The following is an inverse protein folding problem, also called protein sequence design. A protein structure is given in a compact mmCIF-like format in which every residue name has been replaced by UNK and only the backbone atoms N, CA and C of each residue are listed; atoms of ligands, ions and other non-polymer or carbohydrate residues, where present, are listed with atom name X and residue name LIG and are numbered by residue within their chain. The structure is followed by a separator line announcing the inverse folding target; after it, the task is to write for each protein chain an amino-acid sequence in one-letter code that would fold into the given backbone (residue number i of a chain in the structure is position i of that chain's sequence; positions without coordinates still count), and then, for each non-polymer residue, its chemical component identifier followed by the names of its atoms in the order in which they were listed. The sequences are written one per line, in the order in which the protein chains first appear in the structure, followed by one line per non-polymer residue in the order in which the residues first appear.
data_IF_441101542297
#
_entry.id   IF_441101542297
#
_cell.length_a   1.000
_cell.length_b   1.000
_cell.length_c   1.000
_cell.angle_alpha   90.00
_cell.angle_beta   90.00
_cell.angle_gamma   90.00
#
_symmetry.space_group_name_H-M   'P 1'
#
loop_
_entity.id
_entity.type
_entity.pdbx_description
1 polymer ?
#
# COMPACT_ATOMS: atom_id res chain seq x y z
N UNK A 1 -11.81 5.81 14.32
CA UNK A 1 -10.74 4.71 14.94
C UNK A 1 -9.47 5.58 14.98
N UNK A 2 -9.14 6.24 13.83
CA UNK A 2 -7.91 7.15 13.88
C UNK A 2 -8.15 7.86 14.69
N UNK A 3 -8.98 9.19 14.85
CA UNK A 3 -9.32 9.93 15.79
C UNK A 3 -9.54 9.25 17.36
N UNK A 4 -9.96 8.59 17.35
CA UNK A 4 -10.00 7.77 19.07
C UNK A 4 -8.22 7.40 19.10
N UNK A 5 -7.59 7.09 18.54
CA UNK A 5 -5.94 6.49 18.90
C UNK A 5 -5.69 7.41 19.24
N UNK A 6 -5.67 8.80 18.97
CA UNK A 6 -4.87 10.03 18.63
C UNK A 6 -5.18 10.65 20.15
N UNK A 7 -6.27 10.67 19.98
CA UNK A 7 -7.10 11.36 21.39
C UNK A 7 -6.50 10.82 22.75
N UNK A 8 -6.51 8.95 22.61
CA UNK A 8 -6.15 7.95 23.55
C UNK A 8 -4.75 8.42 24.05
N UNK A 9 -3.83 8.40 22.99
CA UNK A 9 -2.24 8.70 23.00
C UNK A 9 -2.63 9.91 23.82
N UNK A 10 -2.90 11.13 23.39
CA UNK A 10 -3.32 12.11 24.53
C UNK A 10 -3.64 12.17 25.82
N UNK A 11 -4.09 10.75 26.72
CA UNK A 11 -4.42 10.61 27.86
C UNK A 11 -5.53 11.40 28.12
N UNK A 12 -6.72 11.51 26.70
CA UNK A 12 -8.10 11.94 26.89
C UNK A 12 -9.33 11.01 27.47
N UNK A 13 -9.84 11.67 28.17
CA UNK A 13 -10.95 10.79 28.37
C UNK A 13 -11.84 10.40 27.09
N UNK A 14 -11.86 9.33 26.62
CA UNK A 14 -12.60 8.56 25.18
C UNK A 14 -14.26 8.63 25.51
N UNK A 15 -14.44 9.50 25.06
CA UNK A 15 -16.73 9.31 24.68
C UNK A 15 -16.62 9.34 23.36
N UNK A 16 -17.00 8.76 22.82
CA UNK A 16 -18.03 8.72 21.73
C UNK A 16 -19.15 7.41 21.07
N UNK A 17 -19.85 8.21 20.28
CA UNK A 17 -21.26 7.44 20.16
C UNK A 17 -20.91 7.49 18.64
N UNK A 18 -20.99 6.05 17.70
CA UNK A 18 -21.09 5.97 16.47
C UNK A 18 -20.61 4.37 16.27
N UNK A 19 -20.29 4.03 15.45
CA UNK A 19 -20.10 2.73 15.15
C UNK A 19 -19.57 1.75 16.20
N UNK A 20 -18.54 2.57 17.35
CA UNK A 20 -18.10 1.79 18.42
C UNK A 20 -19.16 2.97 19.36
N UNK A 21 -19.67 2.23 20.44
CA UNK A 21 -20.18 3.40 21.86
C UNK A 21 -19.19 3.47 22.87
N UNK A 22 -18.38 4.46 22.99
CA UNK A 22 -17.24 4.41 24.26
C UNK A 22 -17.96 5.17 25.22
N UNK A 23 -18.37 5.53 26.68
CA UNK A 23 -17.99 3.58 27.56
C UNK A 23 -19.31 2.65 26.52
N UNK A 24 -19.00 1.54 26.60
CA UNK A 24 -20.79 0.75 26.55
C UNK A 24 -21.33 0.97 27.98
N UNK A 25 -22.57 1.12 28.05
CA UNK A 25 -23.40 1.29 28.97
C UNK A 25 -23.40 0.35 29.92
N UNK A 26 -23.41 0.91 31.17
CA UNK A 26 -23.36 -0.01 32.54
C UNK A 26 -24.35 -1.00 32.13
N UNK A 27 -23.85 -2.67 32.72
CA UNK A 27 -24.58 -3.92 32.62
C UNK A 27 -24.62 -4.22 30.82
N UNK A 28 -24.10 -3.89 29.68
CA UNK A 28 -23.45 -4.37 28.32
C UNK A 28 -22.48 -4.76 28.60
N UNK A 29 -22.37 -5.97 27.92
CA UNK A 29 -21.27 -6.83 27.93
C UNK A 29 -20.34 -6.86 29.18
N UNK A 30 -18.95 -6.72 29.74
CA UNK A 30 -18.14 -6.14 30.60
C UNK A 30 -17.96 -4.89 31.17
N UNK A 31 -18.88 -4.13 30.72
CA UNK A 31 -18.59 -2.86 30.46
C UNK A 31 -19.59 -2.05 32.15
N UNK A 32 -18.62 -1.42 32.91
CA UNK A 32 -18.87 -0.76 33.93
C UNK A 32 -19.22 0.43 33.72
N UNK A 33 -20.02 1.17 32.71
CA UNK A 33 -20.25 2.45 32.12
C UNK A 33 -19.05 3.52 32.40
N UNK A 34 -17.80 3.34 32.60
CA UNK A 34 -16.40 3.93 32.96
C UNK A 34 -16.10 4.39 31.54
N UNK A 35 -15.48 5.79 30.99
CA UNK A 35 -14.92 5.94 29.91
C UNK A 35 -13.49 5.86 29.84
N UNK A 36 -12.91 5.13 29.02
CA UNK A 36 -11.83 4.64 28.71
C UNK A 36 -10.56 5.79 28.85
N UNK A 37 -9.46 5.43 29.11
CA UNK A 37 -8.19 6.53 29.97
C UNK A 37 -7.14 5.46 29.41
N UNK A 38 -5.79 6.07 29.17
CA UNK A 38 -4.81 5.28 29.34
C UNK A 38 -4.26 5.28 30.58
N UNK A 39 -4.14 4.32 31.40
CA UNK A 39 -2.89 3.99 32.31
C UNK A 39 -1.40 4.55 32.35
N UNK A 40 -0.92 4.03 30.99
CA UNK A 40 0.34 4.21 30.91
C UNK A 40 0.07 5.80 30.37
N UNK A 41 1.80 6.52 30.45
CA UNK A 41 1.81 7.42 30.20
C UNK A 41 2.55 7.82 28.57
N UNK A 42 2.48 7.81 27.01
CA UNK A 42 2.79 7.72 26.24
C UNK A 42 4.50 8.66 25.97
N UNK A 43 5.37 7.99 25.55
CA UNK A 43 6.83 8.97 25.46
C UNK A 43 6.08 10.13 24.77
N UNK A 44 5.63 10.00 23.24
CA UNK A 44 5.42 10.69 22.46
C UNK A 44 3.24 10.92 23.22
N UNK A 45 2.81 12.13 22.55
CA UNK A 45 1.54 12.47 22.43
C UNK A 45 1.02 12.15 21.01
N UNK A 46 1.74 12.09 19.84
CA UNK A 46 1.53 11.60 18.80
C UNK A 46 1.98 10.73 17.76
N UNK A 47 1.81 9.64 17.36
CA UNK A 47 2.26 8.43 16.86
C UNK A 47 1.84 8.82 15.38
N UNK A 48 3.10 9.00 13.81
CA UNK A 48 2.65 8.56 13.10
C UNK A 48 1.41 7.45 12.51
N UNK A 49 0.09 7.90 12.01
CA UNK A 49 -0.92 6.79 11.32
C UNK A 49 -0.95 6.57 10.16
N UNK A 50 0.12 5.12 9.52
CA UNK A 50 -0.05 4.50 7.99
C UNK A 50 -1.06 3.78 7.78
N UNK A 51 -1.86 4.32 6.78
CA UNK A 51 -3.01 3.30 6.66
C UNK A 51 -2.86 2.44 5.06
N UNK A 52 -3.14 1.00 5.33
CA UNK A 52 -2.76 0.54 3.62
C UNK A 52 -4.29 0.25 2.99
N UNK A 53 -5.15 1.33 2.01
CA UNK A 53 -6.11 1.28 1.01
C UNK A 53 -6.12 1.09 -0.13
N UNK A 54 -6.91 0.63 -0.67
CA UNK A 54 -6.98 0.46 -2.20
C UNK A 54 -8.56 1.03 -2.89
N UNK A 55 -9.29 1.00 -2.09
CA UNK A 55 -10.72 1.08 -2.79
C UNK A 55 -10.72 2.79 -2.22
N UNK A 56 -11.73 3.59 -3.59
CA UNK A 56 -11.83 4.72 -3.31
C UNK A 56 -11.89 5.73 -2.16
N UNK A 57 -13.16 5.29 -1.34
CA UNK A 57 -13.35 5.35 -0.01
C UNK A 57 -12.85 5.44 1.04
N UNK A 58 -12.00 4.32 0.83
CA UNK A 58 -11.15 4.11 2.03
C UNK A 58 -9.36 5.09 1.07
N UNK A 59 -8.94 5.68 0.60
CA UNK A 59 -7.99 6.24 0.24
C UNK A 59 -8.25 7.28 0.27
N UNK A 60 -9.47 8.02 -0.20
CA UNK A 60 -10.21 9.38 0.09
C UNK A 60 -10.09 9.63 1.90
N UNK A 61 -10.42 8.66 2.59
CA UNK A 61 -10.40 8.50 4.05
C UNK A 61 -8.89 8.77 4.59
N UNK A 62 -7.96 7.64 3.94
CA UNK A 62 -6.51 7.51 4.40
C UNK A 62 -6.06 9.29 4.30
N UNK A 63 -6.64 9.91 3.16
CA UNK A 63 -6.30 11.40 2.43
C UNK A 63 -6.42 12.35 3.44
N UNK A 64 -7.64 12.44 4.10
CA UNK A 64 -8.35 12.73 4.85
C UNK A 64 -7.87 12.74 6.49
N UNK A 65 -7.28 11.92 7.21
CA UNK A 65 -7.20 11.11 8.25
C UNK A 65 -6.00 11.01 8.88
N UNK A 66 -5.39 9.97 7.89
CA UNK A 66 -4.21 9.48 8.08
C UNK A 66 -2.80 10.20 8.13
N UNK A 67 -1.61 9.95 8.66
CA UNK A 67 -0.22 10.50 8.53
C UNK A 67 0.34 10.20 6.97
N UNK A 68 0.45 8.81 6.35
CA UNK A 68 0.39 8.13 5.46
C UNK A 68 -0.24 7.16 5.23
N UNK A 69 -0.06 6.66 3.72
CA UNK A 69 -0.53 5.89 2.58
C UNK A 69 0.13 5.01 2.02
N UNK A 70 0.17 3.68 2.71
CA UNK A 70 0.40 2.53 2.37
C UNK A 70 -0.43 1.81 1.20
N UNK A 71 -0.31 1.93 -0.06
CA UNK A 71 -0.76 1.72 -1.78
C UNK A 71 0.41 -0.61 -2.00
N UNK A 72 -0.88 -1.16 -2.63
CA UNK A 72 0.49 -2.38 -2.45
C UNK A 72 -0.08 -2.23 -4.37
N UNK A 73 0.96 -2.95 -4.98
CA UNK A 73 0.68 -3.14 -6.33
C UNK A 73 0.55 -1.50 -7.18
N UNK A 74 1.31 -0.64 -6.69
CA UNK A 74 1.57 0.74 -6.86
C UNK A 74 1.90 0.94 -8.20
N UNK A 75 1.44 1.27 -9.48
CA UNK A 75 2.10 1.58 -11.04
C UNK A 75 2.03 3.43 -11.08
N UNK A 76 2.99 4.27 -10.65
CA UNK A 76 3.60 4.87 -10.89
C UNK A 76 2.15 5.91 -12.25
N UNK A 77 2.80 5.12 -13.27
CA UNK A 77 1.94 5.88 -14.66
C UNK A 77 0.18 5.99 -14.34
N UNK A 78 -0.06 4.66 -13.80
CA UNK A 78 -1.80 4.54 -13.13
C UNK A 78 -1.90 5.36 -11.94
N UNK A 79 -1.30 5.75 -11.14
CA UNK A 79 -1.73 5.90 -9.89
C UNK A 79 -2.82 7.43 -9.68
N UNK A 80 -2.39 8.07 -10.87
CA UNK A 80 -3.58 9.64 -11.00
C UNK A 80 -4.41 8.91 -11.68
N UNK A 81 -4.86 7.87 -12.31
CA UNK A 81 -5.74 7.50 -12.63
C UNK A 81 -7.24 6.90 -12.38
N UNK A 82 -6.14 6.01 -11.30
CA UNK A 82 -6.80 5.31 -10.39
C UNK A 82 -7.34 5.98 -8.96
N UNK A 83 -6.42 6.94 -8.58
CA UNK A 83 -6.90 7.38 -6.71
C UNK A 83 -6.92 8.87 -6.85
N UNK A 84 -6.47 9.42 -8.17
CA UNK A 84 -6.12 10.84 -8.25
C UNK A 84 -7.46 11.53 -7.40
N UNK A 85 -8.83 11.23 -7.75
CA UNK A 85 -10.29 11.78 -7.61
C UNK A 85 -10.33 11.53 -6.06
N UNK A 86 -9.88 10.30 -5.74
CA UNK A 86 -10.26 10.28 -4.06
C UNK A 86 -8.62 10.82 -3.00
N UNK A 87 -7.68 10.95 -3.73
CA UNK A 87 -6.73 11.64 -3.00
C UNK A 87 -7.13 12.67 -2.75
N UNK A 88 -7.08 13.60 -4.17
CA UNK A 88 -7.82 15.37 -4.04
C UNK A 88 -9.09 15.08 -3.29
N UNK A 89 -9.75 14.29 -2.92
CA UNK A 89 -11.38 14.50 -2.26
C UNK A 89 -10.69 14.65 -0.83
N UNK A 90 -9.72 13.72 -0.60
CA UNK A 90 -9.38 13.42 0.65
C UNK A 90 -8.40 14.53 1.04
N UNK A 91 -6.96 14.99 -0.13
CA UNK A 91 -6.41 16.16 0.77
C UNK A 91 -7.61 17.45 1.03
N UNK A 92 -8.32 18.05 -0.06
CA UNK A 92 -9.46 18.78 0.55
C UNK A 92 -10.20 19.11 1.90
N UNK A 93 -10.56 17.84 2.62
CA UNK A 93 -10.73 17.70 3.83
C UNK A 93 -10.08 17.68 4.91
N UNK A 94 -8.63 17.59 4.43
CA UNK A 94 -7.21 17.21 5.47
C UNK A 94 -7.03 18.10 6.30
N UNK A 95 -7.49 17.43 7.69
CA UNK A 95 -7.61 18.48 9.33
C UNK A 95 -6.20 19.37 9.17
N UNK A 96 -6.19 20.97 10.00
CA UNK A 96 -4.85 21.54 9.48
C UNK A 96 -3.66 21.37 10.33
N UNK A 97 -4.21 20.51 11.28
CA UNK A 97 -3.04 19.97 12.43
C UNK A 97 -2.30 18.84 11.44
N UNK A 98 -2.62 18.17 10.67
CA UNK A 98 -1.94 17.43 9.87
C UNK A 98 -1.07 17.78 8.70
N UNK A 99 0.45 17.25 8.62
CA UNK A 99 1.33 18.02 7.61
C UNK A 99 0.78 17.41 6.44
N UNK A 100 1.12 16.88 5.24
CA UNK A 100 1.32 17.14 4.09
C UNK A 100 0.80 14.82 3.75
N UNK A 101 0.49 14.68 3.23
CA UNK A 101 0.04 13.03 3.10
C UNK A 101 1.64 12.24 2.41
N UNK A 102 2.44 11.41 3.10
CA UNK A 102 2.87 10.76 3.10
C UNK A 102 2.40 9.71 2.36
N UNK A 103 3.45 9.18 0.97
CA UNK A 103 3.01 8.04 0.45
C UNK A 103 3.66 7.52 0.37
N UNK A 104 4.02 5.97 0.89
CA UNK A 104 5.15 4.91 0.64
C UNK A 104 4.63 3.79 -0.40
N UNK A 105 5.63 3.53 -1.01
CA UNK A 105 5.36 2.61 -2.31
C UNK A 105 6.77 2.29 -3.10
N UNK A 106 6.33 1.36 -3.64
CA UNK A 106 7.95 0.97 -4.33
C UNK A 106 7.78 -0.66 -4.75
N UNK A 107 8.69 -1.67 -4.56
CA UNK A 107 8.67 -2.50 -5.04
C UNK A 107 9.96 -3.71 -5.07
N UNK A 108 10.60 -4.50 -5.52
CA UNK A 108 11.79 -4.95 -5.42
C UNK A 108 12.98 -4.24 -6.53
N UNK A 109 13.64 -4.17 -5.93
CA UNK A 109 15.22 -3.15 -6.41
C UNK A 109 16.13 -4.91 -6.78
N UNK A 110 16.79 -4.46 -7.99
CA UNK A 110 18.01 -5.33 -8.39
C UNK A 110 18.82 -3.80 -9.48
N UNK A 111 20.18 -3.94 -9.49
CA UNK A 111 20.30 -2.97 -10.23
C UNK A 111 21.65 -3.99 -10.37
N UNK A 112 21.60 -3.83 -12.27
CA UNK A 112 22.13 -5.08 -12.87
C UNK A 112 22.06 -4.63 -14.43
N UNK A 113 23.28 -5.09 -15.56
CA UNK A 113 22.71 -5.63 -16.51
C UNK A 113 22.64 -6.80 -17.01
N UNK A 114 22.16 -7.01 -18.53
CA UNK A 114 21.46 -8.36 -18.72
C UNK A 114 20.58 -9.36 -17.80
N UNK A 115 20.26 -9.93 -18.82
CA UNK A 115 18.68 -11.51 -18.47
C UNK A 115 18.80 -11.66 -16.90
N UNK A 116 19.92 -12.04 -16.52
CA UNK A 116 19.94 -12.51 -15.13
C UNK A 116 19.57 -11.63 -14.23
N UNK A 117 19.59 -10.56 -14.41
CA UNK A 117 19.06 -9.12 -13.19
C UNK A 117 17.48 -8.99 -13.82
N UNK A 118 17.37 -8.74 -15.03
CA UNK A 118 16.07 -8.94 -15.35
C UNK A 118 14.49 -10.29 -14.97
N UNK A 119 15.71 -11.39 -15.13
CA UNK A 119 15.06 -12.30 -14.33
C UNK A 119 14.60 -12.22 -12.79
N UNK A 120 15.10 -11.50 -12.24
CA UNK A 120 14.69 -11.70 -10.64
C UNK A 120 13.30 -11.22 -10.17
N UNK A 121 13.02 -10.52 -11.42
CA UNK A 121 11.27 -10.29 -11.38
C UNK A 121 10.36 -11.26 -11.47
N UNK A 122 10.96 -12.73 -11.87
CA UNK A 122 9.72 -13.46 -11.49
C UNK A 122 9.49 -13.90 -9.86
N UNK A 123 10.21 -13.50 -9.74
CA UNK A 123 10.25 -13.99 -7.96
C UNK A 123 8.60 -13.50 -7.35
N UNK A 124 8.62 -12.09 -7.95
CA UNK A 124 7.19 -11.51 -7.83
C UNK A 124 5.95 -12.50 -8.16
N UNK A 125 6.09 -13.26 -9.37
CA UNK A 125 5.00 -13.76 -9.93
C UNK A 125 3.93 -14.41 -8.86
N UNK A 126 4.44 -15.61 -7.87
CA UNK A 126 3.82 -15.96 -6.97
C UNK A 126 3.03 -15.28 -6.01
N UNK A 127 3.18 -13.92 -5.91
CA UNK A 127 2.82 -13.40 -4.44
C UNK A 127 1.60 -12.15 -5.41
N UNK A 128 2.09 -11.81 -7.11
CA UNK A 128 0.71 -11.58 -8.20
C UNK A 128 -0.02 -12.57 -7.80
N UNK A 129 -0.22 -13.92 -8.48
CA UNK A 129 -0.75 -14.56 -8.75
C UNK A 129 -1.95 -14.86 -7.29
N UNK A 130 -1.03 -14.72 -6.48
CA UNK A 130 -1.64 -15.23 -5.40
C UNK A 130 -2.85 -13.95 -5.07
N UNK A 131 -2.65 -12.83 -5.00
CA UNK A 131 -3.37 -11.95 -4.72
C UNK A 131 -4.31 -11.35 -5.68
N UNK A 132 -3.80 -11.48 -7.13
CA UNK A 132 -4.95 -11.35 -7.96
C UNK A 132 -6.02 -12.54 -8.43
N UNK A 133 -5.47 -13.31 -8.43
CA UNK A 133 -6.13 -14.88 -7.98
C UNK A 133 -6.75 -14.91 -7.47
N UNK A 134 -5.94 -15.17 -5.81
CA UNK A 134 -6.85 -16.23 -4.48
C UNK A 134 -6.94 -15.24 -3.47
N UNK A 135 -7.03 -13.89 -3.87
CA UNK A 135 -7.16 -12.93 -2.50
C UNK A 135 -8.44 -12.51 -2.35
N UNK A 136 -9.63 -13.63 -3.28
CA UNK A 136 -11.51 -12.64 -3.25
C UNK A 136 -11.96 -13.68 -4.26
N UNK A 137 -12.99 -13.46 -4.14
CA UNK A 137 -14.02 -14.55 -4.90
C UNK A 137 -14.37 -13.38 -6.37
N UNK A 138 -14.41 -14.38 -7.92
CA UNK A 138 -14.83 -13.71 -8.83
C UNK A 138 -15.60 -12.41 -8.38
N UNK A 139 -15.28 -11.16 -9.16
CA UNK A 139 -16.06 -9.89 -9.08
C UNK A 139 -15.98 -9.02 -7.22
N UNK A 140 -15.39 -10.12 -6.69
CA UNK A 140 -15.07 -9.19 -5.28
C UNK A 140 -13.35 -9.54 -4.37
N UNK A 141 -12.61 -9.00 -5.76
CA UNK A 141 -11.16 -9.33 -5.20
C UNK A 141 -10.34 -7.64 -5.98
N UNK A 142 -10.43 -6.93 -4.87
CA UNK A 142 -9.85 -5.60 -4.72
C UNK A 142 -8.56 -5.14 -5.97
N UNK A 143 -7.71 -6.15 -5.56
CA UNK A 143 -6.24 -6.60 -6.82
C UNK A 143 -6.42 -7.33 -7.94
N UNK A 144 -8.05 -7.94 -8.33
CA UNK A 144 -7.58 -8.01 -9.60
C UNK A 144 -8.44 -6.87 -10.20
N UNK A 145 -9.64 -6.35 -9.53
CA UNK A 145 -10.05 -5.67 -9.98
C UNK A 145 -8.89 -4.12 -9.91
N UNK A 146 -8.03 -3.99 -9.64
CA UNK A 146 -7.01 -3.05 -9.63
C UNK A 146 -6.11 -3.20 -11.03
N UNK A 147 -5.84 -4.64 -11.12
CA UNK A 147 -5.07 -4.44 -12.46
C UNK A 147 -5.92 -4.80 -13.48
N UNK A 148 -6.91 -4.94 -13.47
CA UNK A 148 -8.05 -4.52 -14.22
C UNK A 148 -8.17 -3.01 -14.94
N UNK A 149 -7.97 -2.08 -13.91
CA UNK A 149 -8.00 -0.34 -13.99
C UNK A 149 -6.73 -0.32 -14.66
N UNK A 150 -5.55 -1.23 -14.44
CA UNK A 150 -4.44 -1.11 -15.12
C UNK A 150 -4.08 -1.16 -16.44
N UNK A 151 -5.12 -1.40 -17.26
CA UNK A 151 -5.13 -1.79 -18.52
C UNK A 151 -4.74 -3.61 -18.72
N UNK A 152 -4.82 -4.46 -17.91
CA UNK A 152 -4.70 -5.98 -17.69
C UNK A 152 -5.32 -6.85 -17.58
N UNK A 153 -6.89 -6.21 -18.27
CA UNK A 153 -8.17 -7.11 -17.95
C UNK A 153 -8.38 -9.01 -17.92
N UNK A 154 -7.69 -9.03 -19.24
CA UNK A 154 -7.78 -10.49 -19.47
C UNK A 154 -6.28 -10.76 -18.88
N UNK A 155 -5.69 -10.88 -18.48
CA UNK A 155 -4.63 -11.31 -17.74
C UNK A 155 -5.22 -11.42 -16.41
N UNK A 156 -5.72 -10.54 -15.92
CA UNK A 156 -5.92 -10.77 -14.31
C UNK A 156 -7.52 -11.35 -14.38
N UNK A 157 -8.23 -11.84 -14.97
CA UNK A 157 -9.20 -12.72 -15.47
C UNK A 157 -8.38 -14.02 -15.42
N UNK A 158 -7.82 -14.69 -16.51
CA UNK A 158 -7.03 -16.14 -16.56
C UNK A 158 -6.30 -15.94 -15.22
N UNK A 159 -5.52 -15.09 -14.68
CA UNK A 159 -4.66 -15.72 -13.81
C UNK A 159 -5.63 -15.98 -12.33
N UNK A 160 -6.78 -15.49 -11.92
CA UNK A 160 -7.68 -15.64 -11.02
C UNK A 160 -8.62 -17.25 -11.55
N UNK A 161 -8.77 -17.34 -12.86
CA UNK A 161 -9.42 -18.80 -13.57
C UNK A 161 -8.73 -19.86 -12.99
N UNK A 162 -7.13 -19.53 -13.56
CA UNK A 162 -6.43 -20.41 -13.44
C UNK A 162 -6.30 -20.42 -11.70
N UNK A 163 -5.89 -19.98 -11.13
CA UNK A 163 -6.09 -19.78 -9.43
C UNK A 163 -6.58 -20.68 -8.53
N UNK A 164 -8.24 -20.08 -9.16
CA UNK A 164 -9.07 -20.61 -8.20
C UNK A 164 -9.50 -22.03 -8.60
N UNK A 165 -9.05 -22.35 -9.92
CA UNK A 165 -8.58 -23.84 -10.43
C UNK A 165 -7.91 -24.95 -9.56
N UNK A 166 -7.13 -24.25 -8.99
CA UNK A 166 -5.52 -25.07 -8.14
C UNK A 166 -4.85 -25.29 -9.28
N UNK A 167 -4.95 -24.45 -10.03
CA UNK A 167 -3.58 -24.52 -11.35
C UNK A 167 -2.49 -22.94 -10.89
N UNK A 168 -2.18 -23.08 -9.74
CA UNK A 168 -1.27 -21.63 -9.00
C UNK A 168 -0.60 -21.54 -9.96
N UNK A 169 0.71 -22.53 -10.62
CA UNK A 169 2.34 -22.40 -11.37
C UNK A 169 1.54 -21.75 -12.61
N UNK A 170 0.67 -22.22 -13.21
CA UNK A 170 0.31 -21.75 -14.50
C UNK A 170 -0.67 -20.02 -14.32
N UNK A 171 -1.12 -20.21 -12.90
CA UNK A 171 -1.44 -18.52 -12.88
C UNK A 171 -0.60 -17.69 -12.85
N UNK A 172 1.15 -17.80 -11.95
CA UNK A 172 1.87 -17.62 -11.78
C UNK A 172 2.50 -16.70 -13.18
N UNK A 173 2.62 -18.20 -14.57
CA UNK A 173 3.03 -17.99 -15.43
C UNK A 173 2.10 -16.57 -16.59
N UNK A 174 1.11 -16.52 -16.60
CA UNK A 174 0.13 -15.69 -17.16
C UNK A 174 0.18 -14.35 -16.07
N UNK A 175 0.81 -14.34 -15.27
CA UNK A 175 1.52 -12.72 -14.68
C UNK A 175 2.19 -11.73 -15.58
N UNK A 176 1.46 -10.82 -15.91
CA UNK A 176 2.62 -9.90 -16.97
C UNK A 176 3.71 -9.90 -17.02
N UNK A 177 4.70 -9.43 -17.50
CA UNK A 177 5.93 -8.87 -17.51
C UNK A 177 5.93 -7.21 -17.25
N UNK A 178 5.27 -6.92 -18.12
CA UNK A 178 5.60 -5.36 -17.94
C UNK A 178 4.86 -4.55 -16.47
N UNK A 179 3.43 -5.60 -16.14
CA UNK A 179 3.17 -5.38 -14.84
C UNK A 179 4.58 -5.34 -13.76
N UNK A 180 5.15 -6.28 -13.80
CA UNK A 180 6.41 -6.67 -13.04
C UNK A 180 7.10 -5.54 -12.90
N UNK A 181 7.46 -4.94 -14.54
CA UNK A 181 8.37 -4.31 -14.96
C UNK A 181 7.84 -2.32 -14.26
N UNK A 182 6.84 -2.54 -14.20
CA UNK A 182 6.13 -1.06 -14.00
C UNK A 182 5.95 -0.71 -12.26
N UNK A 183 6.05 -1.91 -11.45
CA UNK A 183 5.51 -2.17 -10.05
C UNK A 183 7.26 -2.49 -9.71
N UNK A 184 8.06 -2.31 -10.21
CA UNK A 184 9.27 -2.62 -9.60
C UNK A 184 10.76 -1.95 -10.14
N UNK A 185 11.86 -1.97 -9.33
CA UNK A 185 13.31 -0.87 -9.87
C UNK A 185 14.20 -2.14 -10.32
N UNK A 186 14.19 -2.78 -10.96
CA UNK A 186 14.97 -4.37 -11.30
C UNK A 186 15.24 -4.12 -12.73
N UNK A 187 16.48 -3.90 -13.17
CA UNK A 187 17.45 -3.38 -14.11
C UNK A 187 18.38 -2.21 -14.21
N UNK A 188 19.09 -1.89 -15.39
CA UNK A 188 19.97 -0.97 -15.31
C UNK A 188 19.95 -0.10 -15.12
N UNK A 189 21.22 0.58 -13.85
CA UNK A 189 21.15 1.90 -13.26
C UNK A 189 19.79 2.72 -14.07
N UNK A 190 19.88 3.30 -15.31
CA UNK A 190 19.65 4.40 -15.83
C UNK A 190 18.00 4.03 -15.77
N UNK A 191 17.61 2.70 -15.84
CA UNK A 191 16.13 2.08 -15.70
C UNK A 191 15.60 2.42 -14.51
N UNK A 192 16.42 2.11 -13.11
CA UNK A 192 16.08 2.37 -12.29
C UNK A 192 16.20 3.61 -11.86
N UNK A 193 16.77 3.99 -12.42
CA UNK A 193 16.50 5.97 -12.21
C UNK A 193 15.10 6.18 -12.62
N UNK A 194 15.06 6.42 -13.82
CA UNK A 194 13.96 6.42 -14.03
C UNK A 194 12.36 6.18 -13.91
N UNK A 195 12.54 4.67 -13.04
CA UNK A 195 11.75 4.32 -12.41
C UNK A 195 11.39 5.16 -11.02
N UNK A 196 12.53 5.43 -10.15
CA UNK A 196 12.34 6.60 -9.03
C UNK A 196 11.84 7.83 -9.22
N UNK A 197 12.60 8.67 -10.32
CA UNK A 197 11.81 9.34 -11.19
C UNK A 197 10.27 9.38 -10.58
N UNK A 198 9.71 8.23 -11.81
CA UNK A 198 8.01 8.01 -11.81
C UNK A 198 7.69 8.28 -10.20
N UNK A 199 7.98 7.15 -9.63
CA UNK A 199 7.43 6.95 -8.57
C UNK A 199 7.58 8.35 -7.92
N UNK A 200 8.11 9.47 -7.40
CA UNK A 200 8.62 10.32 -7.23
C UNK A 200 7.30 11.77 -8.08
N UNK A 201 7.30 11.69 -8.81
CA UNK A 201 6.05 12.99 -9.58
C UNK A 201 4.78 11.78 -9.91
N UNK A 202 4.64 10.44 -9.26
CA UNK A 202 3.31 10.17 -8.74
C UNK A 202 3.19 10.71 -7.57
N UNK A 203 4.01 11.35 -6.65
CA UNK A 203 3.49 11.56 -5.19
C UNK A 203 4.21 10.81 -4.22
N UNK A 204 5.03 9.53 -4.62
CA UNK A 204 5.68 8.87 -3.37
C UNK A 204 6.79 9.28 -2.77
N UNK A 205 6.18 9.85 -1.09
CA UNK A 205 7.57 10.52 -0.42
C UNK A 205 8.67 9.47 -0.09
N UNK A 206 8.27 8.53 0.38
CA UNK A 206 8.82 7.30 0.74
C UNK A 206 9.13 6.35 -0.29
N UNK A 207 10.34 5.67 -0.78
CA UNK A 207 10.10 4.95 -1.68
C UNK A 207 10.69 3.46 -1.11
N UNK A 208 9.23 2.81 -0.94
CA UNK A 208 9.52 1.00 0.12
C UNK A 208 10.63 0.16 -0.97
N UNK A 209 11.92 -0.30 -0.55
CA UNK A 209 12.30 -1.63 -1.52
C UNK A 209 12.62 -2.73 -0.64
N UNK A 210 12.27 -3.83 -1.63
CA UNK A 210 12.89 -4.83 -1.21
C UNK A 210 14.26 -5.71 -1.96
N UNK A 211 15.04 -5.44 -1.44
CA UNK A 211 16.45 -5.85 -2.29
C UNK A 211 16.34 -7.13 -2.68
N UNK A 212 16.46 -7.60 -3.71
CA UNK A 212 16.63 -9.39 -4.44
C UNK A 212 17.74 -9.95 -5.05
N UNK A 213 19.06 -8.84 -4.83
CA UNK A 213 20.38 -9.37 -5.65
C UNK A 213 20.93 -10.09 -4.45
N UNK A 214 22.09 -10.83 -5.11
CA UNK A 214 22.83 -11.49 -3.86
C UNK A 214 23.70 -11.05 -3.25
N UNK A 215 23.94 -9.14 -3.76
CA UNK A 215 24.40 -8.35 -1.66
C UNK A 215 23.55 -7.66 -1.59
N UNK A 216 22.58 -7.49 -1.15
CA UNK A 216 21.40 -6.69 -0.83
C UNK A 216 22.11 -5.28 -0.34
N UNK A 217 23.15 -5.12 0.73
CA UNK A 217 23.86 -4.05 1.40
C UNK A 217 24.25 -3.00 0.14
N UNK A 218 24.89 -3.82 -1.02
CA UNK A 218 25.29 -3.18 -1.78
C UNK A 218 24.11 -2.15 -2.99
N UNK A 219 23.24 -3.21 -2.68
CA UNK A 219 22.25 -2.48 -3.95
C UNK A 219 21.83 -1.04 -3.02
N UNK A 220 21.30 -0.92 -1.93
CA UNK A 220 21.19 -0.39 -1.48
C UNK A 220 21.82 0.87 -1.45
N UNK A 221 23.27 0.93 -0.99
CA UNK A 221 24.13 1.65 -1.27
C UNK A 221 24.00 2.36 -2.57
N UNK A 222 24.11 1.53 -3.80
CA UNK A 222 23.75 2.29 -5.15
C UNK A 222 22.17 2.76 -5.31
N UNK A 223 21.32 2.45 -4.58
CA UNK A 223 20.12 2.96 -4.78
C UNK A 223 20.25 4.40 -4.23
N UNK A 224 20.79 4.42 -2.87
CA UNK A 224 21.41 5.63 -2.74
C UNK A 224 22.03 7.04 -3.38
N UNK A 225 23.02 6.22 -3.87
CA UNK A 225 23.44 7.36 -5.29
C UNK A 225 22.61 7.61 -6.34
N UNK A 226 22.02 6.71 -6.65
CA UNK A 226 20.36 7.44 -7.73
C UNK A 226 19.30 8.08 -7.39
N UNK A 227 19.09 7.87 -5.86
CA UNK A 227 18.13 8.70 -5.61
C UNK A 227 18.77 10.53 -5.45
N UNK A 228 20.05 10.65 -5.03
CA UNK A 228 20.62 12.10 -4.47
C UNK A 228 21.06 12.30 -3.53
#
# INVERSE_FOLDING_TARGET
IVDLVRRGLKRETLVHDGIFTLPLPEGQGTGLGKPLKLLTKPQRPSIPIWIASLGQKNVEATAEYADGWLPIFFVPEKAGEVWGDALAAGKAKRHEGLGPLEISAGGMVAIGEGPETKALLDLARPHVALYVGGMGARGKNFYNDLVCQYGFEKEAKEIQDLYLSGNKRDAEKVVPLELLELGNLVGPASYVKERIAAFAEAGVTDLQVLPVSDDPPATVRLLKELVG
#
